data_IF_094251015531
#
_entry.id   IF_094251015531
#
_cell.length_a   1.000
_cell.length_b   1.000
_cell.length_c   1.000
_cell.angle_alpha   90.00
_cell.angle_beta   90.00
_cell.angle_gamma   90.00
#
_symmetry.space_group_name_H-M   'P 1'
#
loop_
_entity.id
_entity.type
_entity.pdbx_description
1 polymer ?
#
# COMPACT_ATOMS: atom_id res chain seq x y z
N UNK A 1 -24.99 -1.15 -13.66
CA UNK A 1 -23.85 -2.31 -12.73
C UNK A 1 -24.01 -3.36 -11.81
N UNK A 2 -23.93 -4.24 -11.82
CA UNK A 2 -23.91 -5.04 -10.22
C UNK A 2 -23.30 -4.72 -9.53
N UNK A 3 -23.57 -4.67 -8.17
CA UNK A 3 -22.92 -4.04 -7.22
C UNK A 3 -21.45 -4.64 -6.86
N UNK A 4 -21.43 -6.29 -7.31
CA UNK A 4 -20.89 -7.51 -7.08
C UNK A 4 -19.37 -7.02 -7.87
N UNK A 5 -19.67 -6.50 -9.54
CA UNK A 5 -18.65 -6.06 -10.45
C UNK A 5 -17.72 -4.81 -9.72
N UNK A 6 -18.24 -3.85 -9.35
CA UNK A 6 -17.82 -2.70 -8.48
C UNK A 6 -16.97 -3.04 -7.49
N UNK A 7 -17.33 -4.22 -6.75
CA UNK A 7 -16.84 -4.88 -5.54
C UNK A 7 -15.18 -5.48 -6.04
N UNK A 8 -15.50 -5.93 -7.22
CA UNK A 8 -14.32 -6.98 -7.86
C UNK A 8 -13.31 -5.68 -8.62
N UNK A 9 -13.43 -4.58 -9.42
CA UNK A 9 -12.72 -3.48 -9.70
C UNK A 9 -12.62 -2.77 -8.70
N UNK A 10 -12.86 -2.42 -7.47
CA UNK A 10 -12.27 -2.11 -6.48
C UNK A 10 -11.18 -2.67 -5.85
N UNK A 11 -11.55 -4.06 -5.76
CA UNK A 11 -10.15 -4.81 -4.87
C UNK A 11 -9.01 -5.33 -5.92
N UNK A 12 -9.00 -5.12 -7.39
CA UNK A 12 -8.33 -5.24 -7.96
C UNK A 12 -7.85 -3.81 -8.05
N UNK A 13 -8.37 -2.90 -8.19
CA UNK A 13 -8.03 -1.37 -8.19
C UNK A 13 -7.10 -1.03 -6.72
N UNK A 14 -7.44 -1.26 -5.66
CA UNK A 14 -6.99 -1.47 -4.24
C UNK A 14 -5.12 -2.33 -4.40
N UNK A 15 -5.16 -3.12 -4.95
CA UNK A 15 -4.06 -4.05 -5.45
C UNK A 15 -3.25 -3.49 -6.17
N UNK A 16 -3.70 -3.03 -7.25
CA UNK A 16 -3.04 -1.69 -8.39
C UNK A 16 -1.69 -1.00 -7.09
N UNK A 17 -3.44 -0.05 -6.67
CA UNK A 17 -2.88 0.96 -5.85
C UNK A 17 -1.22 0.47 -4.82
N UNK A 18 -1.58 -0.83 -4.27
CA UNK A 18 -0.55 -0.96 -3.31
C UNK A 18 0.95 -1.25 -4.11
N UNK A 19 0.83 -2.14 -4.81
CA UNK A 19 1.78 -1.83 -5.51
C UNK A 19 2.66 -0.92 -6.20
N UNK A 20 1.33 0.19 -6.95
CA UNK A 20 2.45 1.36 -6.73
C UNK A 20 2.81 2.22 -5.38
N UNK A 21 2.40 2.18 -4.47
CA UNK A 21 2.60 2.74 -3.23
C UNK A 21 4.22 1.96 -2.96
N UNK A 22 4.06 0.49 -2.71
CA UNK A 22 5.17 -0.44 -2.49
C UNK A 22 6.49 0.52 -3.31
N UNK A 23 6.58 0.37 -4.72
CA UNK A 23 7.37 0.69 -5.64
C UNK A 23 7.54 2.36 -5.33
N UNK A 24 6.94 2.53 -4.88
CA UNK A 24 7.22 4.67 -4.61
C UNK A 24 8.14 4.69 -3.02
N UNK A 25 7.55 3.52 -2.46
CA UNK A 25 8.25 3.97 -0.82
C UNK A 25 9.49 3.41 -0.71
N UNK A 26 9.90 2.15 -1.92
CA UNK A 26 10.88 1.59 -1.72
C UNK A 26 12.16 2.85 -2.44
N UNK A 27 11.65 2.64 -3.65
CA UNK A 27 12.48 3.96 -4.21
C UNK A 27 13.08 4.77 -3.20
N UNK A 28 11.62 5.70 -2.91
CA UNK A 28 12.02 6.83 -1.54
C UNK A 28 13.24 5.85 -0.52
N UNK A 29 12.85 5.07 0.26
CA UNK A 29 13.82 4.53 1.48
C UNK A 29 15.24 3.96 0.43
N UNK A 30 15.15 3.87 -0.80
CA UNK A 30 16.64 3.90 -1.50
C UNK A 30 17.44 5.03 -1.69
N UNK A 31 16.63 5.98 -2.30
CA UNK A 31 16.99 7.32 -1.91
C UNK A 31 17.60 8.51 -1.10
N UNK A 32 17.12 7.95 0.17
CA UNK A 32 17.06 8.21 1.72
C UNK A 32 18.13 7.78 1.90
N UNK A 33 17.96 6.10 1.49
CA UNK A 33 19.86 5.70 2.08
C UNK A 33 20.67 5.74 1.62
N UNK A 34 21.24 6.07 0.12
CA UNK A 34 22.18 6.46 -0.60
C UNK A 34 22.50 7.29 0.18
N UNK A 35 21.95 8.35 0.26
CA UNK A 35 22.01 10.02 0.66
C UNK A 35 22.77 10.20 2.22
N UNK A 36 22.40 9.13 3.22
CA UNK A 36 22.59 8.95 4.57
C UNK A 36 23.81 7.87 4.61
N UNK A 37 23.97 6.96 3.71
CA UNK A 37 25.03 5.90 3.83
C UNK A 37 25.32 5.54 2.38
N UNK A 38 26.66 5.96 1.77
CA UNK A 38 26.59 5.91 0.68
C UNK A 38 27.64 4.77 0.53
N UNK A 39 28.54 4.78 1.38
CA UNK A 39 29.58 3.79 1.18
C UNK A 39 29.45 2.21 2.06
N UNK A 40 28.24 1.99 1.89
CA UNK A 40 27.98 0.58 2.30
C UNK A 40 28.65 -0.19 1.21
N UNK A 41 28.86 -1.67 1.40
CA UNK A 41 29.29 -2.14 0.96
C UNK A 41 29.43 -3.85 1.34
N UNK A 42 28.80 -4.82 0.60
CA UNK A 42 28.96 -6.45 1.27
C UNK A 42 27.32 -6.42 1.99
N UNK A 43 27.80 -7.54 2.96
CA UNK A 43 26.94 -7.94 3.89
C UNK A 43 26.19 -7.00 3.96
N UNK A 44 26.19 -5.54 4.67
CA UNK A 44 25.21 -4.37 4.99
C UNK A 44 24.04 -3.90 4.13
N UNK A 45 24.96 -3.81 2.81
CA UNK A 45 24.17 -3.23 1.76
C UNK A 45 23.42 -4.07 1.69
N UNK A 46 23.17 -5.56 1.44
CA UNK A 46 22.16 -6.50 1.27
C UNK A 46 21.17 -6.54 2.26
N UNK A 47 21.46 -6.48 3.54
CA UNK A 47 20.67 -6.54 4.77
C UNK A 47 19.85 -4.83 5.00
N UNK A 48 20.14 -3.84 4.15
CA UNK A 48 19.89 -2.52 3.94
C UNK A 48 18.67 -2.55 2.98
N UNK A 49 18.78 -3.56 2.01
CA UNK A 49 18.06 -3.73 1.11
C UNK A 49 16.57 -4.68 1.38
N UNK A 50 16.96 -5.36 1.95
CA UNK A 50 15.84 -6.21 3.12
C UNK A 50 15.23 -5.63 3.97
N UNK A 51 15.40 -4.51 4.51
CA UNK A 51 14.73 -3.77 5.18
C UNK A 51 13.99 -2.42 4.84
N UNK A 52 14.42 -1.91 3.62
CA UNK A 52 13.81 -0.98 2.77
C UNK A 52 12.49 -1.66 2.37
N UNK A 53 12.95 -3.09 1.88
CA UNK A 53 11.79 -3.83 0.95
C UNK A 53 10.77 -4.08 2.07
N UNK A 54 11.26 -4.99 3.36
CA UNK A 54 10.01 -5.06 4.42
C UNK A 54 9.72 -3.61 4.89
N UNK A 55 10.16 -2.11 5.05
CA UNK A 55 9.37 -0.83 5.46
C UNK A 55 8.75 -0.59 4.06
N UNK A 56 9.13 -0.88 3.03
CA UNK A 56 7.76 -0.24 2.18
C UNK A 56 6.75 -1.09 2.14
N UNK A 57 6.61 -2.16 2.13
CA UNK A 57 5.77 -3.36 2.41
C UNK A 57 4.69 -2.77 3.46
N UNK A 58 5.61 -1.92 4.77
CA UNK A 58 4.81 -2.23 5.79
C UNK A 58 3.87 -0.72 5.78
N UNK A 59 4.71 0.29 4.69
CA UNK A 59 4.21 1.66 4.64
C UNK A 59 3.41 1.77 4.13
N UNK A 60 3.55 1.17 2.91
CA UNK A 60 2.33 1.24 1.26
C UNK A 60 1.16 -0.08 2.49
N UNK A 61 1.06 -0.51 3.15
CA UNK A 61 -0.38 -1.04 3.84
C UNK A 61 -1.09 -0.03 4.67
N UNK A 62 0.27 0.51 5.29
CA UNK A 62 -0.32 1.45 6.19
C UNK A 62 -1.34 2.96 5.68
N UNK A 63 -0.56 3.36 4.65
CA UNK A 63 -1.01 4.12 3.76
C UNK A 63 -2.42 4.14 3.04
N UNK A 64 -2.31 2.71 2.54
CA UNK A 64 -3.47 2.12 2.02
C UNK A 64 -4.87 2.31 2.90
N UNK A 65 -4.51 1.72 4.32
CA UNK A 65 -5.39 1.73 5.26
C UNK A 65 -5.68 3.05 6.06
N UNK A 66 -5.02 3.71 6.02
CA UNK A 66 -5.48 5.25 6.25
C UNK A 66 -6.39 5.76 4.82
N UNK A 67 -6.00 5.67 3.77
CA UNK A 67 -6.10 6.73 2.77
C UNK A 67 -8.06 5.68 2.60
N UNK A 68 -7.99 4.22 2.94
CA UNK A 68 -9.30 3.71 3.06
C UNK A 68 -10.11 4.23 3.62
N UNK A 69 -9.56 4.30 5.19
CA UNK A 69 -10.65 5.14 6.44
C UNK A 69 -10.90 6.61 5.60
N UNK A 70 -9.92 7.38 5.58
CA UNK A 70 -11.17 8.61 4.81
C UNK A 70 -11.55 8.39 3.84
N UNK A 71 -11.54 7.53 2.56
CA UNK A 71 -12.72 7.42 1.63
C UNK A 71 -13.92 6.82 2.18
N UNK A 72 -13.92 6.42 2.88
CA UNK A 72 -15.09 5.70 3.90
C UNK A 72 -15.64 6.78 4.31
N UNK A 73 -15.23 7.42 5.34
CA UNK A 73 -15.28 8.89 6.13
C UNK A 73 -15.90 9.87 5.07
N UNK A 74 -15.59 9.94 3.61
CA UNK A 74 -15.91 10.91 2.97
C UNK A 74 -16.80 10.93 1.37
N UNK A 75 -16.94 9.44 1.24
CA UNK A 75 -17.52 8.81 0.01
C UNK A 75 -18.41 7.81 0.87
N UNK A 76 -19.85 7.74 0.55
CA UNK A 76 -20.70 6.87 0.99
C UNK A 76 -20.63 5.33 0.12
N UNK A 77 -19.27 4.88 0.41
CA UNK A 77 -19.10 3.98 -0.22
C UNK A 77 -20.51 2.51 -0.48
N UNK A 78 -20.95 2.47 0.74
CA UNK A 78 -22.09 1.44 0.76
C UNK A 78 -23.16 1.68 0.28
N UNK A 79 -23.06 2.62 -0.84
CA UNK A 79 -24.00 3.23 -1.92
C UNK A 79 -23.72 2.34 -3.36
N UNK A 80 -22.15 1.75 -3.37
CA UNK A 80 -21.70 1.65 -4.75
C UNK A 80 -20.93 0.18 -4.59
N UNK A 81 -21.05 -0.57 -3.74
CA UNK A 81 -20.12 -1.97 -3.12
C UNK A 81 -21.05 -2.77 -2.60
N UNK A 82 -20.72 -3.77 -3.08
CA UNK A 82 -21.92 -5.02 -1.81
C UNK A 82 -21.14 -4.79 -0.86
N UNK A 83 -22.04 -5.24 0.08
CA UNK A 83 -21.88 -4.74 1.58
C UNK A 83 -21.16 -5.87 2.19
N UNK A 84 -20.65 -6.95 1.43
CA UNK A 84 -19.43 -7.98 1.88
C UNK A 84 -18.40 -7.15 1.91
N UNK A 85 -18.06 -5.99 1.22
CA UNK A 85 -17.13 -5.39 1.10
C UNK A 85 -16.47 -4.62 2.68
N UNK A 86 -17.46 -4.54 3.19
CA UNK A 86 -17.83 -3.50 4.70
C UNK A 86 -17.86 -4.53 5.75
N UNK A 87 -18.40 -6.53 5.21
CA UNK A 87 -18.71 -7.24 6.44
C UNK A 87 -17.38 -7.76 7.31
N UNK A 88 -16.64 -7.79 5.90
CA UNK A 88 -14.80 -7.96 7.17
C UNK A 88 -14.41 -6.92 7.44
N UNK A 89 -13.38 -7.20 9.19
CA UNK A 89 -13.25 -6.63 9.85
C UNK A 89 -11.70 -6.58 9.12
N UNK A 90 -11.21 -6.76 8.04
CA UNK A 90 -10.30 -6.70 7.60
C UNK A 90 -9.52 -5.77 6.79
N UNK A 91 -10.15 -4.55 6.91
CA UNK A 91 -9.52 -3.30 6.41
C UNK A 91 -9.90 -1.96 7.09
#
# INVERSE_FOLDING_TARGET
>A
MNKRMNTVLFLVGAVLFILVLMMFYFLAFLGIGSLLMPDQTGFLAQATWVVFFLSALAASWFTYRWLFRILRERIRLERYFDPFLFKDKWF
#
